data_IF_060053018484
#
_entry.id   IF_060053018484
#
_cell.length_a   1.000
_cell.length_b   1.000
_cell.length_c   1.000
_cell.angle_alpha   90.00
_cell.angle_beta   90.00
_cell.angle_gamma   90.00
#
_symmetry.space_group_name_H-M   'P 1'
#
loop_
_entity.id
_entity.type
_entity.pdbx_description
1 polymer ?
#
# COMPACT_ATOMS: atom_id res chain seq x y z
N UNK A 1 -15.99 -6.67 -9.75
CA UNK A 1 -14.62 -6.67 -10.54
C UNK A 1 -13.91 -6.27 -8.97
N UNK A 2 -13.68 -7.14 -8.35
CA UNK A 2 -13.11 -7.02 -6.82
C UNK A 2 -11.49 -7.46 -6.42
N UNK A 3 -11.38 -6.41 -5.75
CA UNK A 3 -9.82 -6.03 -4.96
C UNK A 3 -9.83 -7.30 -3.68
N UNK A 4 -8.56 -8.16 -4.09
CA UNK A 4 -8.20 -9.44 -3.34
C UNK A 4 -7.45 -8.96 -2.09
N UNK A 5 -8.00 -9.75 -0.96
CA UNK A 5 -7.05 -10.26 0.10
C UNK A 5 -6.38 -11.47 -0.17
N UNK A 6 -5.48 -11.49 -0.37
CA UNK A 6 -4.68 -13.12 -0.58
C UNK A 6 -3.70 -13.38 0.17
N UNK A 7 -3.86 -14.57 0.89
CA UNK A 7 -2.47 -15.17 1.47
C UNK A 7 -1.64 -15.80 0.01
N UNK A 8 -0.15 -16.11 0.41
CA UNK A 8 0.52 -16.08 -0.65
C UNK A 8 0.37 -17.71 -1.13
N UNK A 9 0.24 -17.98 -2.44
CA UNK A 9 1.01 -19.32 -3.19
C UNK A 9 2.56 -19.81 -3.39
N UNK A 10 2.97 -20.97 -3.37
CA UNK A 10 4.42 -21.14 -3.47
C UNK A 10 4.67 -21.38 -5.27
N UNK A 11 5.82 -20.75 -5.44
CA UNK A 11 6.58 -21.16 -6.28
C UNK A 11 6.13 -21.36 -8.05
N UNK A 12 7.54 -21.72 -8.39
CA UNK A 12 8.99 -21.62 -8.34
C UNK A 12 9.68 -21.02 -9.97
N UNK A 13 10.76 -20.37 -10.35
CA UNK A 13 12.27 -20.51 -11.17
C UNK A 13 11.92 -19.43 -12.65
N UNK A 14 13.05 -19.05 -12.71
CA UNK A 14 13.14 -18.35 -14.26
C UNK A 14 14.47 -17.44 -14.25
N UNK A 15 15.28 -17.51 -14.78
CA UNK A 15 16.62 -16.53 -14.49
C UNK A 15 16.79 -15.60 -15.68
N UNK A 16 17.94 -14.55 -15.64
CA UNK A 16 18.31 -13.68 -16.51
C UNK A 16 18.95 -12.50 -16.41
N UNK A 17 20.18 -12.40 -16.48
CA UNK A 17 20.85 -10.76 -15.88
C UNK A 17 20.90 -10.07 -16.84
N UNK A 18 20.71 -8.90 -17.23
CA UNK A 18 21.38 -7.95 -18.17
C UNK A 18 21.07 -6.59 -17.88
N UNK A 19 22.13 -5.79 -17.88
CA UNK A 19 22.46 -4.07 -18.29
C UNK A 19 21.54 -3.06 -17.35
N UNK A 20 22.45 -2.55 -16.71
CA UNK A 20 22.05 -1.23 -16.06
C UNK A 20 21.99 -0.26 -16.22
N UNK A 21 21.08 0.28 -16.55
CA UNK A 21 21.49 2.14 -16.81
C UNK A 21 20.67 2.98 -15.97
N UNK A 22 20.88 3.74 -15.15
CA UNK A 22 21.18 5.17 -15.06
C UNK A 22 19.30 5.67 -14.00
N UNK A 23 19.27 5.85 -13.01
CA UNK A 23 17.97 6.34 -12.38
C UNK A 23 17.87 8.00 -12.76
N UNK A 24 17.41 7.92 -13.68
CA UNK A 24 16.51 10.10 -13.75
C UNK A 24 15.26 9.84 -14.55
N UNK A 25 14.00 9.81 -13.72
CA UNK A 25 12.59 10.21 -13.93
C UNK A 25 12.02 10.90 -12.44
N UNK A 26 11.41 11.43 -11.91
CA UNK A 26 10.48 12.35 -12.38
C UNK A 26 9.34 11.83 -12.03
N UNK A 27 8.06 12.72 -11.68
CA UNK A 27 7.75 12.77 -10.05
C UNK A 27 6.69 11.90 -9.53
N UNK A 28 6.67 11.03 -8.06
CA UNK A 28 5.71 10.77 -7.45
C UNK A 28 4.49 10.99 -7.14
N UNK A 29 3.61 12.12 -7.96
CA UNK A 29 2.33 12.24 -7.06
C UNK A 29 1.27 12.31 -7.92
N UNK A 30 -0.32 11.61 -7.71
CA UNK A 30 -1.39 11.49 -8.73
C UNK A 30 -1.47 10.03 -9.45
N UNK A 31 -2.22 9.13 -9.19
CA UNK A 31 -2.51 7.94 -10.17
C UNK A 31 -3.66 8.42 -11.04
N UNK A 32 -3.47 9.51 -11.23
CA UNK A 32 -4.23 10.32 -12.24
C UNK A 32 -5.86 9.80 -12.11
N UNK A 33 -6.03 9.63 -10.84
CA UNK A 33 -7.69 9.17 -10.33
C UNK A 33 -7.91 10.33 -9.58
N UNK A 34 -9.39 10.74 -8.86
CA UNK A 34 -10.09 11.71 -8.79
C UNK A 34 -8.97 11.92 -7.21
N UNK A 35 -8.64 10.78 -6.81
CA UNK A 35 -8.10 10.97 -5.19
C UNK A 35 -6.41 10.16 -5.18
N UNK A 36 -5.69 11.13 -4.84
CA UNK A 36 -4.41 10.62 -4.85
C UNK A 36 -4.19 9.12 -3.92
N UNK A 37 -5.06 9.05 -2.52
CA UNK A 37 -4.92 8.07 -1.53
C UNK A 37 -6.56 8.21 -1.19
N UNK A 38 -7.04 7.03 -1.01
CA UNK A 38 -8.35 6.90 -0.44
C UNK A 38 -8.84 7.81 0.21
N UNK A 39 -9.60 9.01 0.00
CA UNK A 39 -10.06 10.36 0.76
C UNK A 39 -10.94 9.66 1.69
N UNK A 40 -11.45 8.56 2.26
CA UNK A 40 -12.01 7.97 3.30
C UNK A 40 -11.46 6.53 3.67
N UNK A 41 -11.70 6.03 4.99
CA UNK A 41 -11.62 4.59 5.50
C UNK A 41 -12.48 4.05 6.27
N UNK A 42 -13.00 3.51 5.62
CA UNK A 42 -14.36 2.75 7.00
C UNK A 42 -15.74 4.07 7.16
N UNK A 43 -15.34 4.79 5.84
CA UNK A 43 -16.31 5.75 5.83
C UNK A 43 -15.94 7.55 6.61
N UNK A 44 -14.59 6.73 7.37
CA UNK A 44 -14.23 8.59 8.23
C UNK A 44 -13.26 8.64 6.87
N UNK A 45 -13.24 10.20 6.87
CA UNK A 45 -12.22 11.25 6.32
C UNK A 45 -10.50 10.76 6.67
N UNK A 46 -9.68 10.70 6.01
CA UNK A 46 -8.41 10.62 6.21
C UNK A 46 -7.67 12.16 5.87
N UNK A 47 -6.48 12.36 6.48
CA UNK A 47 -5.83 13.56 6.43
C UNK A 47 -4.44 12.56 5.97
N UNK A 48 -4.26 12.72 4.71
CA UNK A 48 -2.99 12.75 4.50
C UNK A 48 -2.10 13.37 4.70
N UNK A 49 -0.85 12.88 4.89
CA UNK A 49 0.54 13.53 4.85
C UNK A 49 0.89 13.30 3.86
N UNK A 50 1.87 14.40 2.90
CA UNK A 50 2.91 14.53 1.67
C UNK A 50 3.39 13.09 1.62
N UNK A 51 3.67 12.23 0.61
CA UNK A 51 4.42 11.52 0.57
C UNK A 51 5.85 11.75 0.07
N UNK A 52 7.20 10.64 1.14
CA UNK A 52 8.15 10.31 1.32
C UNK A 52 9.04 9.73 0.81
N UNK A 53 10.47 9.70 0.69
CA UNK A 53 11.06 8.21 0.62
C UNK A 53 10.98 7.56 1.54
N UNK A 54 10.92 6.20 2.15
CA UNK A 54 11.62 5.98 2.88
C UNK A 54 13.08 5.60 3.01
N UNK A 55 13.47 6.30 4.19
CA UNK A 55 14.97 5.65 4.43
C UNK A 55 15.30 4.66 4.31
N UNK A 56 16.13 3.91 3.50
CA UNK A 56 16.07 2.60 3.75
C UNK A 56 17.16 2.23 4.93
N UNK A 57 16.66 1.76 5.84
CA UNK A 57 17.54 1.54 7.29
C UNK A 57 17.75 -0.12 6.94
N UNK A 58 19.42 -0.12 6.49
CA UNK A 58 20.04 -1.07 6.72
C UNK A 58 20.51 -1.39 8.10
N UNK A 59 19.48 -2.66 9.02
CA UNK A 59 19.77 -2.26 9.63
C UNK A 59 20.74 -3.94 9.57
N UNK A 60 21.97 -4.31 9.87
CA UNK A 60 23.42 -5.07 9.58
C UNK A 60 22.40 -6.46 9.25
N UNK A 61 22.67 -7.29 8.23
CA UNK A 61 22.72 -8.48 7.82
C UNK A 61 21.20 -9.33 8.58
N UNK A 62 20.37 -9.73 7.94
CA UNK A 62 19.21 -10.62 7.93
C UNK A 62 18.28 -9.68 7.49
N UNK A 63 17.83 -8.60 7.11
CA UNK A 63 16.40 -8.41 6.08
C UNK A 63 16.58 -9.09 4.72
N UNK A 64 15.65 -9.96 4.37
CA UNK A 64 15.82 -10.65 3.34
C UNK A 64 15.01 -9.82 2.21
N UNK A 65 16.09 -9.82 0.86
CA UNK A 65 15.87 -8.87 -0.20
C UNK A 65 14.70 -9.35 -1.17
N UNK A 66 13.57 -10.31 -0.10
CA UNK A 66 12.37 -10.50 -1.26
C UNK A 66 11.21 -9.61 -0.56
N UNK A 67 11.41 -8.97 0.77
CA UNK A 67 10.54 -8.24 1.34
C UNK A 67 10.57 -6.58 0.70
N UNK A 68 11.77 -6.52 0.07
CA UNK A 68 11.80 -5.16 -0.59
C UNK A 68 11.33 -5.15 -1.80
N UNK A 69 10.61 -6.53 -2.42
CA UNK A 69 10.48 -5.95 -3.98
C UNK A 69 8.87 -6.06 -3.57
N UNK A 70 8.22 -5.61 -4.78
CA UNK A 70 6.88 -5.15 -5.19
C UNK A 70 6.06 -6.46 -4.86
N UNK A 71 5.27 -6.60 -4.71
CA UNK A 71 4.65 -8.15 -5.07
C UNK A 71 3.66 -7.99 -6.65
N UNK A 72 3.74 -6.99 -6.87
CA UNK A 72 3.21 -6.78 -8.33
C UNK A 72 4.07 -6.83 -9.56
N UNK A 73 5.39 -6.02 -9.43
CA UNK A 73 6.18 -5.51 -10.97
C UNK A 73 7.46 -5.94 -9.60
N UNK A 74 7.60 -6.68 -8.67
CA UNK A 74 9.14 -7.42 -8.63
C UNK A 74 10.00 -6.45 -8.55
N UNK A 75 9.58 -5.15 -8.71
CA UNK A 75 11.25 -3.60 -8.67
C UNK A 75 11.30 -3.60 -6.80
N UNK A 76 12.61 -3.25 -7.31
CA UNK A 76 13.24 -3.35 -5.66
C UNK A 76 13.75 -1.94 -5.41
N UNK A 77 12.91 -0.54 -6.33
CA UNK A 77 13.24 0.77 -5.55
C UNK A 77 12.45 0.41 -4.39
N UNK A 78 13.22 1.79 -3.46
CA UNK A 78 12.54 2.27 -2.01
C UNK A 78 11.18 2.52 -2.26
N UNK A 79 10.32 2.40 -1.30
CA UNK A 79 8.89 2.86 -1.59
C UNK A 79 8.59 3.97 -0.95
N UNK A 80 7.46 4.60 -1.58
CA UNK A 80 6.99 5.94 -0.83
C UNK A 80 6.25 5.26 0.14
N UNK A 81 6.38 6.29 1.56
CA UNK A 81 5.45 6.46 2.43
C UNK A 81 4.71 7.92 2.85
N UNK A 82 3.64 7.35 3.30
CA UNK A 82 2.70 8.47 3.36
C UNK A 82 1.88 8.14 4.79
N UNK A 83 2.07 9.11 6.01
CA UNK A 83 0.94 8.66 6.99
C UNK A 83 -0.37 9.34 6.45
N UNK A 84 -1.27 8.36 7.36
CA UNK A 84 -2.53 9.07 7.09
C UNK A 84 -3.72 8.85 8.22
N UNK A 85 -4.07 9.68 8.51
CA UNK A 85 -5.41 9.37 10.06
C UNK A 85 -6.53 9.79 10.02
N UNK A 86 -7.67 9.05 10.26
CA UNK A 86 -9.00 9.48 10.96
C UNK A 86 -9.41 10.34 11.43
N UNK A 87 -10.51 11.16 11.27
CA UNK A 87 -10.80 11.60 12.21
C UNK A 87 -11.82 11.29 13.09
N UNK A 88 -11.69 10.95 14.46
CA UNK A 88 -12.46 10.76 15.46
C UNK A 88 -13.87 11.04 15.95
N UNK A 89 -14.66 9.88 15.81
CA UNK A 89 -16.04 10.09 15.50
C UNK A 89 -16.80 9.32 16.60
N UNK A 90 -17.20 10.08 17.72
CA UNK A 90 -18.06 9.55 19.02
C UNK A 90 -17.24 8.21 19.50
N UNK A 91 -17.59 7.28 19.92
CA UNK A 91 -16.74 6.26 20.47
C UNK A 91 -15.82 5.41 19.67
N UNK A 92 -15.47 5.85 18.69
CA UNK A 92 -14.33 5.21 17.81
C UNK A 92 -13.12 6.18 17.45
N UNK A 93 -11.64 5.59 18.15
CA UNK A 93 -10.65 6.43 18.41
C UNK A 93 -10.12 6.77 16.54
N UNK A 94 -9.15 7.80 16.77
CA UNK A 94 -8.60 8.31 15.23
C UNK A 94 -7.43 6.69 15.19
N UNK A 95 -7.57 6.42 13.76
CA UNK A 95 -6.84 5.21 13.32
C UNK A 95 -5.54 6.43 12.52
N UNK A 96 -4.33 5.59 12.71
CA UNK A 96 -3.09 5.31 12.07
C UNK A 96 -2.87 4.85 10.97
N UNK A 97 -2.74 5.00 9.40
CA UNK A 97 -2.68 4.66 8.05
C UNK A 97 -1.02 4.71 7.95
N UNK A 98 -0.51 3.80 7.36
CA UNK A 98 0.90 4.03 6.72
C UNK A 98 0.57 3.21 5.15
N UNK A 99 0.61 4.24 4.09
CA UNK A 99 0.55 3.68 2.88
C UNK A 99 1.78 4.27 2.72
N UNK A 100 2.03 2.77 1.37
CA UNK A 100 3.26 2.29 1.03
C UNK A 100 2.59 2.51 -0.40
N UNK A 101 4.08 2.78 -1.55
CA UNK A 101 3.64 3.15 -2.82
C UNK A 101 4.52 2.63 -3.40
N UNK A 102 4.54 1.63 -4.60
CA UNK A 102 5.27 1.10 -5.49
C UNK A 102 5.65 1.97 -6.51
N UNK A 103 7.30 2.48 -6.36
CA UNK A 103 7.62 3.13 -7.55
C UNK A 103 7.94 2.88 -8.76
N UNK A 104 7.53 1.05 -9.21
CA UNK A 104 7.36 0.39 -10.39
C UNK A 104 6.39 0.65 -11.25
N UNK A 105 5.41 0.57 -10.32
CA UNK A 105 3.76 0.01 -11.15
C UNK A 105 3.24 0.98 -10.28
N UNK A 106 3.02 1.93 -9.09
CA UNK A 106 2.19 3.04 -9.10
C UNK A 106 1.18 1.75 -7.73
N UNK A 107 1.43 0.52 -7.32
CA UNK A 107 0.76 -0.05 -6.33
C UNK A 107 0.93 0.62 -5.17
N UNK A 108 0.05 0.39 -4.36
CA UNK A 108 -0.27 0.80 -3.21
C UNK A 108 -0.77 0.22 -2.37
N UNK A 109 -0.18 -0.29 -0.61
CA UNK A 109 -0.72 -0.99 0.02
C UNK A 109 -0.85 -0.08 1.48
N UNK A 110 -1.96 -0.71 1.99
CA UNK A 110 -2.03 0.67 3.45
C UNK A 110 -2.01 -0.29 4.35
N UNK A 111 -1.23 0.16 5.53
CA UNK A 111 -1.08 -0.75 6.58
C UNK A 111 -1.90 0.27 7.79
N UNK A 112 -2.85 -0.48 8.64
CA UNK A 112 -3.93 -0.14 9.82
C UNK A 112 -3.01 -0.42 10.90
N UNK A 113 -3.02 0.68 11.96
CA UNK A 113 -2.66 0.03 12.87
C UNK A 113 -3.66 0.09 14.05
N UNK A 114 -4.37 -1.10 13.90
CA UNK A 114 -5.47 -1.14 15.33
C UNK A 114 -4.81 -1.86 16.38
N UNK A 115 -5.61 -1.38 17.34
CA UNK A 115 -5.94 -2.31 18.49
C UNK A 115 -5.81 -3.43 19.26
N UNK A 116 -6.20 -4.36 17.52
CA UNK A 116 -6.09 -5.76 17.88
C UNK A 116 -5.20 -6.87 17.06
N UNK A 117 -4.26 -5.38 16.07
CA UNK A 117 -2.69 -5.70 15.95
C UNK A 117 -3.14 -4.73 14.02
N UNK A 118 -1.58 -5.02 13.38
CA UNK A 118 -2.00 -4.62 12.28
C UNK A 118 -2.36 -5.34 11.01
N UNK A 119 -3.39 -4.58 10.44
CA UNK A 119 -4.23 -4.91 9.38
C UNK A 119 -2.99 -4.22 8.02
N UNK A 120 -2.97 -5.16 6.52
CA UNK A 120 -2.05 -4.83 5.44
C UNK A 120 -3.73 -4.89 4.34
N UNK A 121 -3.33 -3.67 3.73
CA UNK A 121 -4.36 -3.66 2.79
C UNK A 121 -3.98 -3.50 1.49
N UNK A 122 -4.27 -4.09 0.44
CA UNK A 122 -3.79 -3.66 -1.34
C UNK A 122 -5.32 -3.03 -1.73
N UNK A 123 -4.88 -1.92 -2.23
CA UNK A 123 -5.30 -1.13 -2.75
C UNK A 123 -6.13 -0.95 -4.23
N UNK A 124 -7.04 -0.97 -4.92
CA UNK A 124 -7.46 -1.38 -6.17
C UNK A 124 -8.07 0.20 -6.64
N UNK A 125 -8.57 -0.02 -7.77
CA UNK A 125 -9.13 1.27 -8.58
C UNK A 125 -10.50 1.64 -7.51
N UNK A 126 -11.46 0.81 -7.13
CA UNK A 126 -12.07 1.07 -6.24
C UNK A 126 -11.95 2.24 -5.05
N UNK A 127 -10.95 1.95 -3.97
CA UNK A 127 -10.36 2.76 -3.15
C UNK A 127 -10.16 4.25 -3.25
N UNK A 128 -9.89 4.74 -4.43
CA UNK A 128 -9.94 5.84 -4.92
C UNK A 128 -10.90 6.64 -4.51
N UNK A 129 -12.08 6.31 -4.64
CA UNK A 129 -13.48 7.09 -4.99
C UNK A 129 -13.57 7.75 -4.56
N UNK A 130 -14.44 8.54 -4.07
CA UNK A 130 -15.25 9.75 -2.86
C UNK A 130 -15.51 8.58 -1.81
N UNK A 131 -16.30 7.45 -1.63
CA UNK A 131 -16.28 6.55 -1.07
C UNK A 131 -15.78 5.87 -0.06
N UNK A 132 -13.95 6.19 -0.76
CA UNK A 132 -12.91 5.70 0.03
C UNK A 132 -12.71 4.08 0.52
N UNK A 133 -11.96 3.86 0.69
CA UNK A 133 -11.36 2.63 1.41
C UNK A 133 -12.46 1.72 2.36
N UNK A 134 -13.11 0.76 2.28
CA UNK A 134 -13.87 0.47 3.26
C UNK A 134 -13.55 -1.38 3.36
N UNK A 135 -13.89 -1.91 4.55
CA UNK A 135 -13.90 -3.33 4.55
C UNK A 135 -14.90 -3.95 3.75
N UNK A 136 -14.20 -5.08 2.87
CA UNK A 136 -15.13 -5.43 2.13
C UNK A 136 -16.25 -6.28 3.38
N UNK A 137 -17.52 -5.77 2.68
CA UNK A 137 -18.74 -6.12 3.46
C UNK A 137 -18.63 -7.86 3.37
N UNK A 138 -18.21 -8.72 4.51
CA UNK A 138 -18.11 -10.29 4.50
C UNK A 138 -19.02 -10.84 3.41
N UNK A 139 -18.52 -11.55 2.40
CA UNK A 139 -19.33 -11.82 1.43
C UNK A 139 -19.88 -13.83 2.61
N UNK A 140 -21.33 -13.72 2.15
CA UNK A 140 -21.63 -15.01 3.18
C UNK A 140 -21.08 -15.79 2.23
N UNK A 141 -19.97 -16.56 2.67
CA UNK A 141 -19.64 -17.95 1.49
C UNK A 141 -20.74 -18.81 1.40
N UNK A 142 -21.56 -18.94 0.44
CA UNK A 142 -22.53 -19.32 -0.07
C UNK A 142 -21.41 -21.32 -0.06
N UNK A 143 -21.67 -22.29 0.73
CA UNK A 143 -20.68 -23.41 0.46
C UNK A 143 -21.28 -24.33 -0.27
#
# INVERSE_FOLDING_TARGET
MTGRRTSAPTGPQGAGPGDAMLPLLVPLPGRGTAHDLPPRWDGRKVAWEPWREEPQTFICGRGTHDQIRCATCRTNQPRLTCTGTTAAEGAHPARRLLAYRCRGCGHDTVVELARQGMQVWDLDDSDYGDVGSHDPTPHAYDH
#
